data_IF_152827066741
#
_entry.id   IF_152827066741
#
_cell.length_a   1.000
_cell.length_b   1.000
_cell.length_c   1.000
_cell.angle_alpha   90.00
_cell.angle_beta   90.00
_cell.angle_gamma   90.00
#
_symmetry.space_group_name_H-M   'P 1'
#
loop_
_entity.id
_entity.type
_entity.pdbx_description
1 polymer ?
#
# COMPACT_ATOMS: atom_id res chain seq x y z
N UNK A 1 -92.21 7.67 36.34
CA UNK A 1 -90.55 7.71 36.05
C UNK A 1 -90.61 7.78 34.37
N UNK A 2 -89.68 8.67 34.48
CA UNK A 2 -88.30 9.00 34.47
C UNK A 2 -88.41 10.64 34.30
N UNK A 3 -87.68 11.50 34.81
CA UNK A 3 -87.38 12.80 35.14
C UNK A 3 -86.22 13.44 33.56
N UNK A 4 -86.41 14.57 33.54
CA UNK A 4 -85.79 15.65 31.91
C UNK A 4 -85.69 16.34 32.67
N UNK A 5 -83.86 16.56 33.14
CA UNK A 5 -83.34 17.52 33.55
C UNK A 5 -82.95 18.95 32.45
N UNK A 6 -83.76 20.17 33.04
CA UNK A 6 -83.16 21.09 32.13
C UNK A 6 -81.82 21.89 32.47
N UNK A 7 -81.36 21.69 31.43
CA UNK A 7 -79.90 22.62 32.06
C UNK A 7 -80.08 24.51 32.09
N UNK A 8 -79.04 25.15 32.76
CA UNK A 8 -79.32 26.03 33.34
C UNK A 8 -78.11 27.49 31.62
N UNK A 9 -78.56 28.59 31.40
CA UNK A 9 -78.52 29.59 30.41
C UNK A 9 -76.89 30.14 30.66
N UNK A 10 -76.69 30.57 29.26
CA UNK A 10 -74.90 30.87 29.26
C UNK A 10 -75.38 32.24 29.95
N UNK A 11 -74.16 32.56 30.55
CA UNK A 11 -73.64 34.37 31.15
C UNK A 11 -73.41 35.53 30.19
N UNK A 12 -74.19 36.50 30.43
CA UNK A 12 -73.48 37.89 29.37
C UNK A 12 -72.24 37.87 29.28
N UNK A 13 -71.77 38.31 28.14
CA UNK A 13 -70.58 38.94 27.61
C UNK A 13 -69.88 40.45 27.97
N UNK A 14 -68.53 40.11 28.07
CA UNK A 14 -68.00 41.13 28.32
C UNK A 14 -67.73 42.20 27.73
N UNK A 15 -67.52 43.49 28.72
CA UNK A 15 -67.08 44.77 27.99
C UNK A 15 -66.03 45.06 27.18
N UNK A 16 -65.60 45.91 25.75
CA UNK A 16 -65.00 46.37 25.00
C UNK A 16 -63.32 46.97 26.34
N UNK A 17 -62.41 46.50 25.93
CA UNK A 17 -60.86 46.97 26.55
C UNK A 17 -60.86 48.31 25.20
N UNK A 18 -60.09 49.04 25.77
CA UNK A 18 -59.35 50.63 25.00
C UNK A 18 -58.06 50.31 24.06
N UNK A 19 -57.69 50.34 22.81
CA UNK A 19 -56.82 49.94 22.14
C UNK A 19 -55.46 50.15 22.71
N UNK A 20 -54.53 49.30 22.69
CA UNK A 20 -53.03 49.87 22.81
C UNK A 20 -52.80 50.33 21.48
N UNK A 21 -51.75 51.33 22.07
CA UNK A 21 -51.03 52.06 21.34
C UNK A 21 -49.99 51.49 20.75
N UNK A 22 -49.77 50.57 19.04
CA UNK A 22 -49.10 49.86 18.86
C UNK A 22 -47.41 50.35 18.78
N UNK A 23 -46.24 49.68 19.43
CA UNK A 23 -45.19 49.87 19.49
C UNK A 23 -44.42 49.72 18.44
N UNK A 24 -43.36 50.66 17.59
CA UNK A 24 -42.99 50.56 16.34
C UNK A 24 -42.80 49.56 15.88
N UNK A 25 -42.72 49.22 14.88
CA UNK A 25 -42.80 47.83 14.20
C UNK A 25 -41.34 47.92 13.99
N UNK A 26 -40.37 47.08 14.45
CA UNK A 26 -39.05 46.74 14.39
C UNK A 26 -38.63 46.14 12.66
N UNK A 27 -38.42 47.07 11.74
CA UNK A 27 -38.14 46.56 10.41
C UNK A 27 -36.88 46.50 10.21
N UNK A 28 -36.69 44.94 10.01
CA UNK A 28 -35.28 44.69 9.89
C UNK A 28 -34.76 44.74 8.88
N UNK A 29 -33.98 44.97 8.61
CA UNK A 29 -32.72 45.34 7.14
C UNK A 29 -33.10 44.58 6.25
N UNK A 30 -33.60 44.27 4.88
CA UNK A 30 -33.09 43.21 3.86
C UNK A 30 -31.55 42.57 3.98
N UNK A 31 -30.60 43.67 3.78
CA UNK A 31 -29.10 43.79 3.52
C UNK A 31 -28.66 42.78 5.00
N UNK A 32 -29.34 42.94 6.50
CA UNK A 32 -28.37 42.56 7.23
C UNK A 32 -29.35 41.00 7.63
N UNK A 33 -30.10 40.49 7.19
CA UNK A 33 -30.60 39.52 6.39
C UNK A 33 -30.06 38.52 5.46
N UNK A 34 -29.68 39.16 4.38
CA UNK A 34 -29.08 38.51 3.32
C UNK A 34 -27.78 38.02 3.92
N UNK A 35 -26.79 38.99 4.37
CA UNK A 35 -25.83 38.84 4.95
C UNK A 35 -25.71 37.39 6.13
N UNK A 36 -26.28 37.24 6.72
CA UNK A 36 -27.06 36.94 7.67
C UNK A 36 -26.90 35.13 7.10
N UNK A 37 -28.18 35.48 5.65
CA UNK A 37 -28.02 33.70 5.01
C UNK A 37 -26.73 33.36 4.26
N UNK A 38 -26.29 34.48 3.97
CA UNK A 38 -24.98 33.84 2.81
C UNK A 38 -23.97 33.94 3.97
N UNK A 39 -23.20 33.83 5.16
CA UNK A 39 -22.64 33.61 6.06
C UNK A 39 -22.78 32.41 6.67
N UNK A 40 -24.24 31.94 6.74
CA UNK A 40 -24.66 30.88 7.45
C UNK A 40 -24.52 29.58 6.18
N UNK A 41 -24.64 29.86 4.95
CA UNK A 41 -24.37 29.13 3.86
C UNK A 41 -23.08 28.82 3.58
N UNK A 42 -22.54 29.92 3.29
CA UNK A 42 -21.37 29.89 3.23
C UNK A 42 -20.32 29.06 4.78
N UNK A 43 -20.63 29.08 5.81
CA UNK A 43 -20.49 28.04 6.89
C UNK A 43 -20.11 26.80 7.02
N UNK A 44 -22.29 25.96 5.92
CA UNK A 44 -22.91 24.90 6.13
C UNK A 44 -21.84 24.34 4.50
N UNK A 45 -21.58 24.87 3.62
CA UNK A 45 -20.57 24.81 2.69
C UNK A 45 -19.53 24.66 2.93
N UNK A 46 -18.88 24.98 3.50
CA UNK A 46 -16.91 24.59 4.43
C UNK A 46 -17.50 23.65 5.15
N UNK A 47 -18.28 23.49 6.12
CA UNK A 47 -18.62 22.25 6.91
C UNK A 47 -18.99 20.86 6.55
N UNK A 48 -19.46 20.96 5.31
CA UNK A 48 -19.86 19.85 4.50
C UNK A 48 -18.73 19.67 3.73
N UNK A 49 -17.57 20.58 2.89
CA UNK A 49 -16.61 20.48 2.46
C UNK A 49 -15.52 19.91 3.11
N UNK A 50 -15.29 20.25 4.57
CA UNK A 50 -13.97 19.28 5.46
C UNK A 50 -14.89 18.57 5.66
N UNK A 51 -15.80 18.22 6.15
CA UNK A 51 -16.33 16.94 6.86
C UNK A 51 -16.36 15.94 5.56
N UNK A 52 -16.16 15.96 4.27
CA UNK A 52 -16.75 15.07 3.19
C UNK A 52 -14.68 14.46 2.70
N UNK A 53 -13.69 15.87 3.23
CA UNK A 53 -12.34 15.57 2.98
C UNK A 53 -12.09 14.74 4.52
N UNK A 54 -12.58 15.28 5.35
CA UNK A 54 -12.18 14.04 6.64
C UNK A 54 -12.41 12.75 6.42
N UNK A 55 -13.22 12.53 5.75
CA UNK A 55 -14.19 10.96 5.87
C UNK A 55 -13.94 10.70 4.50
N UNK A 56 -12.98 11.29 3.60
CA UNK A 56 -12.66 10.87 2.14
C UNK A 56 -10.96 10.32 2.51
N UNK A 57 -10.33 10.84 4.00
CA UNK A 57 -9.27 10.29 4.27
C UNK A 57 -9.47 9.09 4.82
N UNK A 58 -9.49 7.92 4.40
CA UNK A 58 -9.54 6.75 4.72
C UNK A 58 -8.23 6.44 4.95
N UNK A 59 -8.10 5.94 6.58
CA UNK A 59 -6.26 5.59 6.63
C UNK A 59 -5.72 4.19 5.71
N UNK A 60 -4.82 4.61 5.32
CA UNK A 60 -4.28 4.03 4.66
C UNK A 60 -3.47 2.38 5.36
N UNK A 61 -4.72 1.88 6.18
CA UNK A 61 -4.06 0.62 6.73
C UNK A 61 -2.79 -0.02 5.64
N UNK A 62 -2.05 0.33 5.44
CA UNK A 62 -0.74 -0.11 4.45
C UNK A 62 -0.90 -1.55 5.67
N UNK A 63 -1.13 -2.92 4.70
CA UNK A 63 -1.40 -4.37 5.04
C UNK A 63 0.35 -4.77 5.64
N UNK A 64 0.21 -4.71 7.01
CA UNK A 64 1.35 -5.35 7.25
C UNK A 64 1.38 -6.64 6.89
N UNK A 65 3.05 -6.99 5.96
CA UNK A 65 3.23 -8.14 5.60
C UNK A 65 4.50 -8.81 6.36
N UNK A 66 4.16 -10.20 6.31
CA UNK A 66 5.32 -11.12 7.13
C UNK A 66 5.94 -11.98 6.08
N UNK A 67 7.26 -12.42 5.72
CA UNK A 67 7.79 -13.46 4.59
C UNK A 67 8.80 -13.51 5.31
N UNK A 68 8.88 -15.12 5.98
CA UNK A 68 10.28 -15.52 6.42
C UNK A 68 11.14 -15.76 5.01
N UNK A 69 12.79 -15.88 5.07
CA UNK A 69 13.67 -15.91 4.59
C UNK A 69 13.82 -17.83 4.42
N UNK A 70 13.89 -17.83 3.21
CA UNK A 70 13.92 -19.08 2.77
C UNK A 70 15.22 -19.31 1.84
N UNK A 71 16.41 -20.53 2.21
CA UNK A 71 17.56 -20.73 1.51
C UNK A 71 16.98 -21.73 0.57
N UNK A 72 17.19 -21.03 -0.96
CA UNK A 72 16.47 -22.29 -1.67
C UNK A 72 17.54 -23.51 -2.11
N UNK A 73 18.81 -23.15 -1.99
CA UNK A 73 19.64 -24.09 -2.04
C UNK A 73 20.14 -24.99 -0.69
N UNK A 74 19.52 -24.83 0.12
CA UNK A 74 19.83 -25.94 1.28
C UNK A 74 18.87 -27.13 0.93
N UNK A 75 19.54 -28.47 1.26
CA UNK A 75 19.03 -29.72 2.22
C UNK A 75 19.12 -30.05 2.58
N UNK A 76 17.77 -30.14 3.59
CA UNK A 76 16.67 -30.76 3.01
C UNK A 76 15.67 -29.48 2.34
N UNK A 77 14.87 -29.55 1.40
CA UNK A 77 14.60 -28.05 0.63
C UNK A 77 12.99 -28.02 1.65
N UNK A 78 12.96 -26.67 2.05
CA UNK A 78 11.39 -26.33 2.97
C UNK A 78 10.60 -25.76 1.63
N UNK A 79 9.25 -26.47 1.61
CA UNK A 79 8.30 -26.54 0.71
C UNK A 79 7.69 -24.83 0.94
N UNK A 80 8.30 -23.91 0.89
CA UNK A 80 7.85 -22.37 0.48
C UNK A 80 6.82 -22.28 -0.19
N UNK A 81 6.65 -23.23 -1.47
CA UNK A 81 5.21 -22.85 -2.07
C UNK A 81 4.07 -23.92 -1.64
N UNK A 82 3.78 -24.53 -0.91
CA UNK A 82 2.91 -25.12 -0.08
C UNK A 82 2.04 -24.34 0.77
N UNK A 83 0.95 -24.12 1.16
CA UNK A 83 0.18 -23.12 2.02
C UNK A 83 -0.15 -24.14 3.11
N UNK A 84 -0.12 -25.14 2.97
CA UNK A 84 -0.48 -26.13 4.11
C UNK A 84 1.08 -26.27 5.42
N UNK A 85 2.06 -25.76 4.39
CA UNK A 85 3.75 -25.90 5.16
C UNK A 85 4.05 -24.22 5.22
N UNK A 86 3.52 -23.51 4.87
CA UNK A 86 4.26 -21.80 5.12
C UNK A 86 2.98 -21.00 5.02
N UNK A 87 2.52 -21.17 6.23
CA UNK A 87 0.90 -20.49 6.81
C UNK A 87 1.80 -18.86 6.59
N UNK A 88 2.75 -18.81 6.66
CA UNK A 88 2.78 -16.88 6.00
C UNK A 88 2.44 -16.77 4.50
N UNK A 89 2.98 -17.49 3.59
CA UNK A 89 2.19 -17.86 2.19
C UNK A 89 2.92 -16.75 1.45
N UNK A 90 4.16 -16.22 1.78
CA UNK A 90 5.01 -15.22 1.37
C UNK A 90 6.52 -15.95 1.70
N UNK A 91 7.05 -15.56 1.19
CA UNK A 91 8.90 -16.18 1.82
C UNK A 91 9.80 -14.95 0.57
N UNK A 92 10.48 -14.64 1.50
CA UNK A 92 11.72 -14.13 0.78
C UNK A 92 12.95 -15.24 0.21
N UNK A 93 12.91 -15.55 -0.84
CA UNK A 93 13.91 -16.74 -1.78
C UNK A 93 15.50 -15.96 -1.48
N UNK A 94 16.11 -17.09 -0.70
CA UNK A 94 17.52 -16.63 -0.39
C UNK A 94 18.72 -17.54 -1.03
N UNK A 95 19.82 -17.16 -1.68
CA UNK A 95 20.09 -15.56 -2.28
C UNK A 95 20.68 -15.99 -4.11
N UNK A 96 20.22 -14.64 -4.53
CA UNK A 96 21.18 -14.63 -5.63
C UNK A 96 22.57 -13.56 -5.43
N UNK A 97 23.52 -14.36 -6.13
CA UNK A 97 24.47 -13.58 -5.96
C UNK A 97 25.40 -13.60 -7.50
N UNK A 98 26.67 -13.14 -7.43
CA UNK A 98 27.57 -13.50 -9.05
C UNK A 98 28.11 -14.92 -9.06
N UNK A 99 27.63 -15.42 -10.32
CA UNK A 99 28.45 -17.12 -10.37
C UNK A 99 30.18 -16.88 -9.87
N UNK A 100 30.53 -17.50 -9.29
CA UNK A 100 31.98 -17.68 -9.25
C UNK A 100 33.02 -17.80 -10.85
N UNK A 101 33.27 -17.28 -11.42
CA UNK A 101 34.02 -17.18 -12.57
C UNK A 101 33.62 -16.65 -13.42
N UNK A 102 31.99 -16.34 -13.45
CA UNK A 102 31.17 -15.92 -14.34
C UNK A 102 30.80 -14.30 -14.79
N UNK A 103 31.77 -13.77 -13.73
CA UNK A 103 31.82 -12.28 -13.44
C UNK A 103 30.11 -11.65 -13.32
N UNK A 104 29.45 -10.90 -13.29
CA UNK A 104 28.01 -10.04 -13.36
C UNK A 104 27.10 -11.32 -13.84
N UNK A 105 27.41 -12.45 -13.66
CA UNK A 105 26.02 -13.46 -14.55
C UNK A 105 25.19 -13.68 -12.99
N UNK A 106 23.88 -13.78 -12.61
CA UNK A 106 22.89 -14.18 -11.85
C UNK A 106 23.11 -15.92 -11.26
N UNK A 107 22.88 -16.05 -10.41
CA UNK A 107 22.94 -17.51 -9.84
C UNK A 107 22.55 -17.71 -8.37
N UNK A 108 21.82 -18.92 -8.08
CA UNK A 108 21.36 -18.84 -6.76
C UNK A 108 22.88 -19.37 -6.07
N UNK A 109 22.63 -18.94 -4.65
CA UNK A 109 24.04 -19.62 -3.67
C UNK A 109 25.62 -19.62 -4.68
N UNK A 110 25.49 -19.44 -5.33
CA UNK A 110 27.11 -19.00 -6.68
C UNK A 110 26.74 -20.67 -7.54
N UNK A 111 26.16 -21.56 -6.89
CA UNK A 111 25.90 -22.74 -7.36
C UNK A 111 25.01 -23.39 -8.59
N UNK A 112 24.06 -22.54 -8.62
CA UNK A 112 23.39 -22.82 -9.94
C UNK A 112 23.31 -21.62 -10.68
N UNK A 113 23.03 -21.92 -11.75
CA UNK A 113 22.29 -20.65 -12.65
C UNK A 113 20.88 -20.88 -12.59
N UNK A 114 20.46 -19.45 -13.67
CA UNK A 114 18.85 -19.54 -13.12
C UNK A 114 18.12 -20.91 -13.48
N UNK A 115 18.67 -21.36 -14.88
CA UNK A 115 17.95 -22.90 -15.78
C UNK A 115 18.58 -23.68 -14.83
N UNK A 116 19.54 -24.04 -14.36
CA UNK A 116 19.92 -25.29 -13.37
C UNK A 116 18.46 -25.18 -12.30
N UNK A 117 18.62 -23.74 -11.57
CA UNK A 117 17.83 -23.71 -10.35
C UNK A 117 16.44 -24.33 -10.44
N UNK A 118 16.10 -23.77 -12.13
CA UNK A 118 14.82 -24.44 -12.56
C UNK A 118 14.64 -26.05 -12.60
N UNK A 119 15.60 -26.76 -13.17
CA UNK A 119 15.95 -27.79 -13.80
C UNK A 119 16.23 -28.75 -12.08
N UNK A 120 16.84 -28.66 -11.61
CA UNK A 120 17.73 -29.35 -10.24
C UNK A 120 16.58 -28.94 -9.12
N UNK A 121 16.24 -27.94 -8.40
CA UNK A 121 15.69 -27.36 -7.77
C UNK A 121 14.37 -27.22 -7.69
N UNK A 122 13.73 -27.07 -9.00
CA UNK A 122 12.25 -26.73 -9.89
C UNK A 122 12.07 -25.52 -9.36
N UNK A 123 12.65 -24.43 -9.27
CA UNK A 123 12.63 -23.25 -8.32
C UNK A 123 11.53 -22.58 -9.12
N UNK A 124 11.30 -22.77 -10.22
CA UNK A 124 10.61 -21.61 -11.43
C UNK A 124 9.17 -22.59 -10.87
N UNK A 125 8.78 -23.51 -11.16
CA UNK A 125 7.58 -24.14 -11.21
C UNK A 125 7.41 -23.71 -9.30
N UNK A 126 7.65 -23.84 -8.94
CA UNK A 126 7.57 -23.44 -7.15
C UNK A 126 7.16 -22.35 -6.58
N UNK A 127 8.44 -21.17 -7.35
CA UNK A 127 7.38 -19.27 -7.62
C UNK A 127 6.34 -19.32 -7.96
N UNK A 128 6.36 -20.25 -9.24
CA UNK A 128 4.96 -20.01 -9.78
C UNK A 128 3.75 -20.73 -9.43
N UNK A 129 3.72 -21.65 -8.40
CA UNK A 129 2.71 -22.46 -7.49
C UNK A 129 2.45 -21.60 -6.18
N UNK A 130 3.42 -20.56 -5.96
CA UNK A 130 3.37 -20.10 -4.60
C UNK A 130 2.48 -18.82 -5.54
N UNK A 131 2.53 -18.21 -6.63
CA UNK A 131 1.99 -17.31 -7.48
C UNK A 131 0.72 -17.06 -7.67
N UNK A 132 0.16 -18.40 -7.69
CA UNK A 132 -1.28 -19.24 -7.95
C UNK A 132 -1.69 -19.27 -6.42
N UNK A 133 -1.36 -19.58 -5.30
CA UNK A 133 -1.80 -19.39 -3.98
C UNK A 133 -2.26 -17.64 -3.76
N UNK A 134 -2.18 -16.98 -4.40
CA UNK A 134 -2.16 -15.31 -4.67
C UNK A 134 -0.97 -14.68 -3.89
N UNK A 135 -0.06 -15.21 -3.70
CA UNK A 135 0.95 -14.58 -3.02
C UNK A 135 2.29 -14.44 -3.76
N UNK A 136 3.20 -13.19 -3.66
CA UNK A 136 4.56 -13.31 -4.40
C UNK A 136 5.51 -13.70 -3.99
N UNK A 137 6.51 -14.51 -4.69
CA UNK A 137 7.58 -14.59 -4.18
C UNK A 137 8.81 -13.13 -4.04
N UNK A 138 9.74 -13.12 -3.10
CA UNK A 138 10.60 -12.18 -3.21
C UNK A 138 11.65 -13.01 -3.33
N UNK A 139 12.20 -12.54 -3.84
CA UNK A 139 13.69 -13.18 -4.28
C UNK A 139 15.04 -11.82 -3.44
N UNK A 140 15.58 -12.49 -2.79
CA UNK A 140 17.01 -11.23 -2.55
C UNK A 140 18.38 -11.56 -2.65
N UNK A 141 19.23 -10.44 -3.11
CA UNK A 141 20.38 -10.58 -3.83
C UNK A 141 21.12 -10.25 -2.81
N UNK A 142 22.24 -10.81 -2.91
CA UNK A 142 23.22 -10.59 -1.99
C UNK A 142 23.29 -11.10 -0.58
N UNK A 143 23.15 -11.43 0.29
CA UNK A 143 23.43 -12.40 1.55
C UNK A 143 25.02 -12.33 2.04
N UNK A 144 25.02 -12.78 3.39
CA UNK A 144 26.74 -12.67 3.75
C UNK A 144 27.82 -13.18 2.79
N UNK A 145 27.08 -14.40 1.97
CA UNK A 145 27.90 -15.63 1.55
C UNK A 145 27.88 -15.16 -0.07
N UNK A 146 29.49 -15.27 -0.60
CA UNK A 146 29.67 -15.27 -2.32
C UNK A 146 30.00 -13.68 -1.99
N UNK A 147 30.07 -13.38 -4.03
CA UNK A 147 30.12 -12.13 -4.23
C UNK A 147 28.91 -11.85 -4.83
N UNK A 148 28.56 -10.39 -4.15
CA UNK A 148 27.00 -9.86 -4.67
C UNK A 148 27.08 -9.48 -5.70
N UNK A 149 26.17 -8.83 -6.60
CA UNK A 149 25.56 -8.94 -8.27
C UNK A 149 26.31 -7.46 -7.91
N UNK A 150 26.21 -6.39 -7.21
CA UNK A 150 26.26 -5.10 -7.05
C UNK A 150 28.02 -4.49 -6.69
N UNK A 151 28.78 -5.56 -6.05
CA UNK A 151 30.30 -5.84 -6.28
C UNK A 151 30.62 -6.26 -7.55
N UNK A 152 30.01 -7.38 -7.92
CA UNK A 152 30.73 -8.20 -9.23
C UNK A 152 30.57 -7.29 -10.56
N UNK A 153 29.43 -6.41 -10.62
CA UNK A 153 29.50 -5.93 -11.48
C UNK A 153 29.73 -4.40 -11.66
N UNK A 154 30.61 -3.70 -13.22
CA UNK A 154 31.47 -2.60 -12.49
C UNK A 154 30.74 -1.75 -13.48
N UNK A 155 29.35 -1.79 -14.02
CA UNK A 155 28.47 -1.17 -14.59
C UNK A 155 26.88 -0.65 -13.57
N UNK A 156 26.19 0.67 -13.69
CA UNK A 156 24.91 0.59 -13.22
C UNK A 156 24.15 -0.07 -14.39
N UNK A 157 24.59 -0.27 -15.89
CA UNK A 157 24.11 -0.85 -17.04
C UNK A 157 23.79 -2.35 -16.91
N UNK A 158 24.85 -2.57 -16.17
CA UNK A 158 25.36 -4.47 -16.01
C UNK A 158 25.27 -4.98 -15.10
N UNK A 159 24.71 -4.34 -13.97
CA UNK A 159 24.09 -4.36 -12.77
C UNK A 159 22.54 -4.54 -12.98
N UNK A 160 21.81 -3.52 -13.60
CA UNK A 160 20.32 -3.69 -13.83
C UNK A 160 19.89 -4.51 -14.65
N UNK A 161 20.87 -5.10 -15.51
CA UNK A 161 20.60 -6.15 -16.55
C UNK A 161 20.55 -7.58 -15.58
N UNK A 162 21.24 -8.00 -15.24
CA UNK A 162 21.59 -8.95 -14.57
C UNK A 162 20.51 -9.04 -13.15
N UNK A 163 19.87 -7.56 -12.60
CA UNK A 163 18.76 -7.91 -11.76
C UNK A 163 17.35 -8.23 -12.19
N UNK A 164 17.59 -7.28 -13.99
CA UNK A 164 16.32 -7.64 -14.63
C UNK A 164 15.93 -8.70 -15.05
N UNK A 165 17.23 -9.79 -14.82
CA UNK A 165 17.00 -11.21 -15.67
C UNK A 165 16.15 -11.95 -14.48
N UNK A 166 16.83 -11.47 -13.49
CA UNK A 166 16.04 -12.39 -12.09
C UNK A 166 14.56 -12.80 -11.78
N UNK A 167 14.48 -10.74 -12.36
CA UNK A 167 13.10 -10.20 -11.88
C UNK A 167 12.19 -10.89 -13.29
N UNK A 168 12.38 -10.57 -14.30
CA UNK A 168 11.54 -11.16 -15.54
C UNK A 168 11.20 -12.98 -15.74
N UNK A 169 12.57 -13.63 -15.00
CA UNK A 169 12.65 -14.82 -14.94
C UNK A 169 11.74 -15.34 -14.17
N UNK A 170 11.48 -14.68 -13.22
CA UNK A 170 10.62 -15.13 -11.63
C UNK A 170 9.66 -14.39 -12.10
N UNK A 171 9.28 -13.27 -12.80
CA UNK A 171 7.51 -12.46 -12.74
C UNK A 171 7.81 -11.68 -11.57
N UNK A 172 9.12 -11.29 -11.22
CA UNK A 172 8.93 -10.67 -9.47
C UNK A 172 7.91 -9.31 -9.59
N UNK A 173 7.44 -8.92 -8.65
CA UNK A 173 6.57 -7.65 -7.94
C UNK A 173 7.20 -6.94 -6.71
N UNK A 174 8.58 -7.53 -6.01
CA UNK A 174 9.02 -7.70 -5.34
C UNK A 174 10.31 -8.03 -5.09
N UNK A 175 11.39 -7.20 -4.68
CA UNK A 175 13.04 -7.70 -4.64
C UNK A 175 14.00 -7.47 -3.47
N UNK A 176 14.27 -8.21 -2.44
CA UNK A 176 15.25 -7.66 -1.43
C UNK A 176 16.67 -7.67 -1.83
N UNK A 177 17.54 -6.43 -0.95
CA UNK A 177 18.75 -6.52 -1.49
C UNK A 177 19.51 -6.36 -0.05
N UNK A 178 19.70 -7.51 0.11
CA UNK A 178 20.72 -8.17 1.53
C UNK A 178 21.64 -7.93 1.29
N UNK A 179 22.30 -6.36 1.81
CA UNK A 179 23.64 -5.51 1.24
C UNK A 179 24.33 -6.21 3.07
N UNK A 180 25.29 -6.64 3.07
CA UNK A 180 25.99 -7.31 3.97
C UNK A 180 27.80 -7.28 3.69
N UNK A 181 28.30 -7.72 5.03
CA UNK A 181 29.77 -7.62 5.43
C UNK A 181 30.71 -6.70 4.57
N UNK A 182 31.60 -6.67 3.85
CA UNK A 182 32.55 -5.81 3.04
C UNK A 182 31.89 -5.39 2.13
N UNK A 183 30.84 -5.88 1.40
CA UNK A 183 29.81 -4.97 0.42
C UNK A 183 29.08 -3.56 1.04
N UNK A 184 29.03 -3.86 2.51
CA UNK A 184 28.44 -2.26 2.73
C UNK A 184 29.53 -1.30 3.04
N UNK A 185 30.67 -1.48 3.38
CA UNK A 185 32.16 -0.39 3.38
C UNK A 185 32.05 0.06 1.46
N UNK A 186 31.54 -0.69 0.58
CA UNK A 186 32.02 -0.80 -0.79
C UNK A 186 31.23 0.69 -1.45
N UNK A 187 31.52 1.95 -1.44
CA UNK A 187 30.61 3.15 -1.67
C UNK A 187 30.60 3.06 -2.91
N UNK A 188 31.51 2.85 -4.19
CA UNK A 188 31.42 2.48 -4.93
C UNK A 188 29.82 1.56 -5.79
N UNK A 189 30.09 -0.02 -4.81
CA UNK A 189 28.89 -0.95 -5.40
C UNK A 189 27.47 -0.27 -4.62
N UNK A 190 27.42 0.32 -3.88
CA UNK A 190 26.48 0.52 -2.88
C UNK A 190 25.73 2.13 -4.15
N UNK A 191 26.54 3.09 -4.33
CA UNK A 191 26.10 4.16 -5.70
C UNK A 191 25.49 3.42 -6.90
N UNK A 192 26.30 2.19 -7.68
CA UNK A 192 25.80 1.57 -8.80
C UNK A 192 24.46 0.68 -8.31
N UNK A 193 24.91 0.42 -6.74
CA UNK A 193 23.09 -0.80 -6.99
C UNK A 193 21.73 0.18 -6.73
N UNK A 194 22.10 1.34 -5.83
CA UNK A 194 21.02 2.54 -5.59
C UNK A 194 20.33 3.05 -7.43
N UNK A 195 21.52 3.38 -8.31
CA UNK A 195 21.31 3.64 -9.38
C UNK A 195 20.78 2.64 -10.31
N UNK A 196 20.81 1.48 -10.02
CA UNK A 196 20.35 0.12 -10.93
C UNK A 196 18.95 0.35 -10.63
N UNK A 197 18.56 0.03 -8.99
CA UNK A 197 17.48 0.28 -8.50
C UNK A 197 16.47 0.76 -8.84
N UNK A 198 17.10 2.84 -9.08
CA UNK A 198 16.33 3.83 -9.46
C UNK A 198 15.99 3.11 -11.45
N UNK A 199 16.74 2.72 -11.65
CA UNK A 199 16.39 2.47 -12.67
C UNK A 199 15.61 1.35 -13.98
N UNK A 200 15.37 0.57 -12.57
CA UNK A 200 14.57 -0.54 -12.60
C UNK A 200 13.26 -0.17 -12.07
N UNK A 201 13.25 0.39 -11.32
CA UNK A 201 11.54 0.88 -10.69
C UNK A 201 10.81 2.09 -12.03
N UNK A 202 11.87 2.82 -12.36
CA UNK A 202 11.38 3.39 -13.41
C UNK A 202 11.23 2.64 -14.63
N UNK A 203 11.90 1.41 -14.80
CA UNK A 203 11.25 1.04 -16.32
C UNK A 203 9.79 0.13 -15.84
N UNK A 204 9.48 -0.57 -14.58
CA UNK A 204 8.68 -1.09 -13.94
C UNK A 204 7.51 -0.40 -14.29
N UNK A 205 7.33 0.95 -13.74
CA UNK A 205 6.33 1.84 -13.62
C UNK A 205 6.00 2.14 -15.13
N UNK A 206 6.90 2.30 -16.10
CA UNK A 206 6.30 2.42 -17.50
C UNK A 206 5.67 1.05 -18.45
N UNK A 207 5.91 0.38 -17.52
CA UNK A 207 4.86 -1.11 -18.06
C UNK A 207 4.07 -1.33 -17.06
N UNK A 208 3.22 -0.40 -16.61
CA UNK A 208 2.20 -0.78 -15.79
C UNK A 208 2.31 -1.61 -14.72
N UNK A 209 3.59 -2.48 -14.10
CA UNK A 209 3.71 -3.02 -13.32
C UNK A 209 4.89 -2.31 -12.80
N UNK A 210 4.37 -1.79 -11.43
CA UNK A 210 5.61 -1.81 -10.69
C UNK A 210 6.44 -2.60 -9.19
N UNK A 211 8.04 -2.01 -9.44
CA UNK A 211 8.68 -2.93 -8.62
C UNK A 211 8.53 -2.19 -7.26
N UNK A 212 8.26 -2.81 -5.98
CA UNK A 212 8.64 -2.63 -4.52
C UNK A 212 9.81 -3.29 -4.41
#
# INVERSE_FOLDING_TARGET
MPERLLGPMPAPAPAPVPADEGEPARRISPYRLLSLVAVLAAGAYGGVAWTRSALGARPSSTASWFAPYVDTTVTPTYPFQSAAANLARQSVLGFVVAKPGAGCTPSWGGAYTLAQADQELQLGTRVAQLGQNGAGAIVSFGGQANTPLDVACHTTASLARAYSAVIRHYDLRTVDFDVEGAALDDRAANRRNAAAIRSLQLAARRRHHPLE
#
